data_IF_193583139705
#
_entry.id   IF_193583139705
#
_cell.length_a   1.000
_cell.length_b   1.000
_cell.length_c   1.000
_cell.angle_alpha   90.00
_cell.angle_beta   90.00
_cell.angle_gamma   90.00
#
_symmetry.space_group_name_H-M   'P 1'
#
loop_
_entity.id
_entity.type
_entity.pdbx_description
1 polymer ?
#
# COMPACT_ATOMS: atom_id res chain seq x y z
N UNK A 1 -24.19 -12.62 11.36
CA UNK A 1 -22.89 -12.80 10.99
C UNK A 1 -22.23 -11.49 10.71
N UNK A 2 -21.73 -10.90 11.68
CA UNK A 2 -21.24 -9.50 11.14
C UNK A 2 -20.07 -9.67 10.14
N UNK A 3 -20.48 -8.99 8.91
CA UNK A 3 -19.28 -9.36 8.01
C UNK A 3 -18.28 -8.17 8.43
N UNK A 4 -17.14 -8.45 9.05
CA UNK A 4 -16.32 -7.28 9.31
C UNK A 4 -15.84 -6.71 7.88
N UNK A 5 -16.10 -5.70 7.60
CA UNK A 5 -15.05 -5.16 6.38
C UNK A 5 -14.20 -5.12 6.00
N UNK A 6 -13.65 -5.84 4.84
CA UNK A 6 -12.53 -6.08 4.52
C UNK A 6 -11.47 -5.18 3.90
N UNK A 7 -10.36 -4.43 4.63
CA UNK A 7 -9.69 -3.74 4.15
C UNK A 7 -8.38 -3.83 3.88
N UNK A 8 -7.66 -3.32 2.58
CA UNK A 8 -6.53 -3.83 1.93
C UNK A 8 -6.06 -2.28 2.18
N UNK A 9 -4.77 -3.03 2.96
CA UNK A 9 -3.30 -1.74 2.48
C UNK A 9 -2.33 -2.05 1.60
N UNK A 10 -2.97 -1.07 0.34
CA UNK A 10 -1.80 -1.03 -0.61
C UNK A 10 -0.58 -0.15 -0.56
N UNK A 11 0.62 -0.78 -0.42
CA UNK A 11 1.84 0.15 -0.24
C UNK A 11 2.54 0.34 -1.79
N UNK A 12 2.11 1.50 -2.37
CA UNK A 12 3.16 1.28 -3.62
C UNK A 12 4.61 2.08 -3.51
N UNK A 13 5.90 1.40 -3.92
CA UNK A 13 6.97 1.88 -3.60
C UNK A 13 7.17 0.71 -2.20
N UNK A 14 6.38 -0.59 -2.48
CA UNK A 14 6.71 -1.16 -1.07
C UNK A 14 8.35 -1.80 -1.58
N UNK A 15 9.10 -1.91 -1.89
CA UNK A 15 10.45 -2.09 -2.19
C UNK A 15 11.11 -0.92 -1.42
N UNK A 16 10.78 0.15 -1.49
CA UNK A 16 11.69 1.15 -0.87
C UNK A 16 12.22 1.41 0.58
N UNK A 17 12.86 2.15 0.95
CA UNK A 17 13.30 1.86 2.22
C UNK A 17 12.26 2.65 3.13
N UNK A 18 11.52 3.62 3.18
CA UNK A 18 10.17 3.76 4.07
C UNK A 18 9.57 2.72 4.31
N UNK A 19 8.89 2.03 3.26
CA UNK A 19 7.70 0.78 3.38
C UNK A 19 8.31 0.17 4.31
N UNK A 20 9.59 -0.57 4.62
CA UNK A 20 10.36 -1.29 5.26
C UNK A 20 10.65 -0.68 6.53
N UNK A 21 11.11 0.60 6.70
CA UNK A 21 11.44 1.16 8.28
C UNK A 21 10.81 1.85 8.57
N UNK A 22 9.15 2.23 8.04
CA UNK A 22 7.93 3.21 8.96
C UNK A 22 7.00 2.14 8.63
N UNK A 23 6.39 1.96 7.37
CA UNK A 23 5.15 1.72 6.85
C UNK A 23 4.56 0.55 7.29
N UNK A 24 5.25 -0.75 7.00
CA UNK A 24 4.97 -2.27 7.73
C UNK A 24 5.58 -2.46 9.14
N UNK A 25 6.26 -1.86 9.48
CA UNK A 25 6.39 -1.81 11.32
C UNK A 25 5.26 -1.16 12.20
N UNK A 26 5.09 -0.19 11.37
CA UNK A 26 3.55 0.88 11.97
C UNK A 26 2.55 -0.23 11.64
N UNK A 27 1.92 -0.81 10.81
CA UNK A 27 0.94 -1.85 10.65
C UNK A 27 1.06 -3.16 11.23
N UNK A 28 2.46 -3.73 11.52
CA UNK A 28 2.76 -4.55 12.68
C UNK A 28 2.11 -3.97 14.16
N UNK A 29 2.63 -2.72 14.03
CA UNK A 29 2.00 -2.26 15.73
C UNK A 29 0.52 -2.29 15.75
N UNK A 30 -0.14 -2.15 14.50
CA UNK A 30 -1.68 -1.93 14.77
C UNK A 30 -2.37 -3.33 14.69
N UNK A 31 -1.35 -3.95 14.09
CA UNK A 31 -2.15 -5.43 14.16
C UNK A 31 -1.95 -5.83 15.29
N UNK A 32 -0.74 -5.71 16.24
CA UNK A 32 -0.43 -6.80 16.93
C UNK A 32 -1.69 -6.37 18.50
N UNK A 33 -1.55 -4.89 18.40
CA UNK A 33 -2.22 -4.33 19.27
C UNK A 33 -4.08 -4.32 19.05
N UNK A 34 -4.33 -4.80 18.27
CA UNK A 34 -5.51 -5.31 17.96
C UNK A 34 -6.70 -4.17 17.37
N UNK A 35 -6.07 -2.80 17.31
CA UNK A 35 -6.68 -1.72 16.82
C UNK A 35 -7.30 -1.60 15.22
N UNK A 36 -6.81 -3.02 14.64
CA UNK A 36 -7.27 -3.39 13.02
C UNK A 36 -6.95 -4.88 13.45
N UNK A 37 -8.50 -5.20 12.67
CA UNK A 37 -9.30 -6.44 12.39
C UNK A 37 -9.46 -6.54 10.81
N UNK A 38 -9.08 -7.70 10.18
CA UNK A 38 -9.56 -8.05 8.83
C UNK A 38 -8.39 -7.03 7.95
N UNK A 39 -7.57 -6.91 8.08
CA UNK A 39 -6.50 -6.19 7.11
C UNK A 39 -5.67 -7.06 6.77
N UNK A 40 -5.80 -6.99 5.18
CA UNK A 40 -4.66 -7.30 4.04
C UNK A 40 -3.35 -6.75 3.84
N UNK A 41 -2.72 -6.64 3.29
CA UNK A 41 -1.56 -6.05 3.22
C UNK A 41 -0.75 -6.54 1.58
N UNK A 42 -0.79 -5.32 0.50
CA UNK A 42 -0.26 -5.68 -0.65
C UNK A 42 0.78 -4.90 -1.12
N UNK A 43 2.00 -5.08 -1.50
CA UNK A 43 3.16 -4.44 -1.71
C UNK A 43 3.17 -4.37 -3.47
N UNK A 44 3.41 -3.12 -4.06
CA UNK A 44 3.40 -2.98 -5.67
C UNK A 44 4.73 -1.83 -5.45
N UNK A 45 5.66 -2.26 -6.64
CA UNK A 45 6.46 -1.32 -6.72
C UNK A 45 7.10 -1.84 -8.65
N UNK A 46 8.49 -1.12 -8.83
CA UNK A 46 8.60 -1.48 -10.48
C UNK A 46 9.81 -2.03 -10.11
N UNK A 47 10.48 -2.53 -8.85
CA UNK A 47 11.76 -3.41 -8.80
C UNK A 47 11.04 -5.05 -9.01
N UNK A 48 12.04 -5.88 -9.73
CA UNK A 48 11.65 -7.11 -10.19
C UNK A 48 11.54 -8.24 -8.82
N UNK A 49 10.49 -7.73 -7.70
CA UNK A 49 10.77 -8.92 -6.57
C UNK A 49 9.60 -9.57 -6.68
N UNK A 50 10.02 -10.68 -6.17
CA UNK A 50 8.92 -11.24 -6.15
C UNK A 50 8.13 -11.86 -4.62
N UNK A 51 6.91 -12.71 -4.21
CA UNK A 51 6.17 -12.86 -3.27
C UNK A 51 7.25 -13.26 -1.55
N UNK A 52 8.33 -14.15 -2.55
CA UNK A 52 9.19 -14.91 -1.36
C UNK A 52 9.92 -13.45 -0.42
N UNK A 53 10.31 -12.65 -1.71
CA UNK A 53 11.53 -11.36 -1.08
C UNK A 53 10.92 -10.41 -0.51
N UNK A 54 9.46 -10.61 -0.73
CA UNK A 54 8.46 -9.41 0.18
C UNK A 54 8.18 -10.09 0.91
N UNK A 55 7.37 -11.01 1.34
CA UNK A 55 7.12 -11.96 2.38
C UNK A 55 8.12 -11.84 3.24
N UNK A 56 9.39 -12.19 3.01
CA UNK A 56 10.41 -12.24 3.68
C UNK A 56 10.89 -10.81 4.64
N UNK A 57 10.74 -9.42 3.58
CA UNK A 57 10.85 -7.85 4.51
C UNK A 57 9.85 -7.73 5.07
N UNK A 58 8.48 -7.90 5.25
CA UNK A 58 7.55 -7.89 5.61
C UNK A 58 8.17 -8.76 7.36
N UNK A 59 7.93 -9.90 7.47
CA UNK A 59 8.56 -10.72 8.38
C UNK A 59 9.75 -10.20 8.98
N UNK A 60 11.05 -9.84 8.38
CA UNK A 60 11.46 -9.35 9.46
C UNK A 60 11.14 -7.31 9.84
N UNK A 61 10.69 -6.75 9.34
CA UNK A 61 10.19 -5.49 9.73
C UNK A 61 9.07 -5.83 10.75
N UNK A 62 8.08 -6.59 11.08
CA UNK A 62 7.15 -7.43 12.35
C UNK A 62 8.35 -7.49 13.47
N UNK A 63 8.75 -8.13 13.09
CA UNK A 63 10.07 -8.59 13.69
C UNK A 63 10.71 -7.71 14.45
N UNK A 64 10.96 -6.48 14.00
CA UNK A 64 11.76 -5.38 14.35
C UNK A 64 11.34 -4.71 15.19
N UNK A 65 9.61 -4.27 15.65
CA UNK A 65 8.79 -3.60 16.39
C UNK A 65 8.33 -4.60 17.20
N UNK A 66 8.89 -6.43 17.50
CA UNK A 66 8.55 -7.20 18.72
C UNK A 66 6.49 -7.57 18.19
N UNK A 67 6.53 -7.04 17.00
CA UNK A 67 4.70 -7.89 16.82
C UNK A 67 5.12 -9.33 16.26
N UNK A 68 4.41 -9.81 16.82
CA UNK A 68 4.10 -11.58 17.32
C UNK A 68 2.73 -11.99 17.35
N UNK A 69 2.15 -13.19 16.86
CA UNK A 69 0.99 -13.60 16.72
C UNK A 69 0.45 -14.03 15.60
N UNK A 70 -0.72 -15.11 15.65
CA UNK A 70 -1.09 -15.11 14.41
C UNK A 70 -1.77 -14.20 13.79
N UNK A 71 -2.20 -13.04 13.97
CA UNK A 71 -2.71 -11.94 13.09
C UNK A 71 -1.27 -11.57 11.86
N UNK A 72 0.17 -11.54 13.02
CA UNK A 72 0.88 -11.19 12.45
C UNK A 72 1.28 -11.99 11.21
N UNK A 73 1.53 -12.78 11.75
CA UNK A 73 2.30 -14.47 10.67
C UNK A 73 1.09 -13.97 9.43
N UNK A 74 -0.17 -14.14 9.64
CA UNK A 74 -1.20 -13.97 8.63
C UNK A 74 -0.82 -13.38 7.57
N UNK A 75 -0.73 -11.94 7.97
CA UNK A 75 -0.38 -11.09 7.14
C UNK A 75 0.81 -11.38 6.31
N UNK A 76 2.04 -11.48 7.19
CA UNK A 76 3.15 -12.04 6.67
C UNK A 76 3.17 -13.06 5.88
N UNK A 77 2.42 -13.93 5.98
CA UNK A 77 2.68 -15.39 4.98
C UNK A 77 1.67 -15.42 3.70
N UNK A 78 0.66 -14.12 3.58
CA UNK A 78 -0.32 -14.08 2.87
C UNK A 78 -0.33 -12.72 1.66
N UNK A 79 0.86 -11.68 2.34
CA UNK A 79 1.01 -11.02 1.20
C UNK A 79 1.36 -10.66 -0.20
N UNK A 80 1.34 -10.44 -1.12
CA UNK A 80 1.29 -10.70 -2.46
C UNK A 80 2.33 -9.51 -2.75
N UNK A 81 3.50 -9.27 -3.55
CA UNK A 81 3.88 -8.57 -4.24
C UNK A 81 3.94 -8.17 -6.02
N UNK A 82 3.03 -7.23 -6.16
CA UNK A 82 2.65 -6.63 -7.25
C UNK A 82 3.90 -6.02 -8.36
N UNK A 83 4.39 -6.61 -9.05
CA UNK A 83 5.40 -5.57 -10.07
C UNK A 83 4.63 -4.75 -10.95
N UNK A 84 4.65 -3.81 -11.19
CA UNK A 84 4.01 -2.66 -11.96
C UNK A 84 4.58 -1.48 -11.73
N UNK A 85 4.15 -0.97 -12.94
CA UNK A 85 4.67 0.71 -12.82
C UNK A 85 3.34 1.27 -12.85
N UNK A 86 2.92 2.02 -11.84
CA UNK A 86 2.18 2.22 -11.13
C UNK A 86 1.61 4.19 -12.28
N UNK A 87 2.74 4.81 -12.97
CA UNK A 87 2.48 5.70 -13.86
C UNK A 87 1.81 5.17 -15.04
N UNK A 88 1.87 3.94 -15.55
CA UNK A 88 1.03 3.54 -16.75
C UNK A 88 -0.71 3.17 -16.21
N UNK A 89 -1.82 3.66 -16.85
CA UNK A 89 -2.83 2.99 -16.47
C UNK A 89 -3.16 1.23 -16.20
N UNK A 90 -2.75 0.87 -17.33
CA UNK A 90 -2.84 -0.35 -17.87
C UNK A 90 -2.20 -1.22 -16.62
N UNK A 91 -1.24 -0.37 -16.19
CA UNK A 91 -1.12 -1.83 -14.56
C UNK A 91 -1.49 -1.13 -13.07
N UNK A 92 -2.38 -0.49 -13.05
CA UNK A 92 -3.03 -0.25 -12.26
C UNK A 92 -4.61 -1.41 -12.26
N UNK A 93 -4.66 -1.73 -12.83
CA UNK A 93 -5.84 -2.88 -12.90
C UNK A 93 -5.32 -4.58 -12.49
N UNK A 94 -3.59 -4.76 -12.56
CA UNK A 94 -3.56 -5.71 -12.15
C UNK A 94 -3.43 -5.83 -10.12
N UNK A 95 -2.85 -3.96 -10.30
CA UNK A 95 -2.79 -4.05 -8.55
C UNK A 95 -3.59 -3.57 -8.17
N UNK A 96 -5.19 -3.37 -8.78
CA UNK A 96 -5.92 -3.02 -8.01
C UNK A 96 -6.69 -4.66 -8.08
N UNK A 97 -6.64 -5.65 -8.61
CA UNK A 97 -7.61 -6.97 -8.86
C UNK A 97 -6.62 -7.57 -7.47
N UNK A 98 -5.54 -7.42 -7.30
CA UNK A 98 -5.23 -7.96 -5.75
C UNK A 98 -5.51 -7.38 -4.57
N UNK A 99 -6.63 -6.84 -4.66
CA UNK A 99 -7.07 -6.35 -3.39
C UNK A 99 -8.71 -6.46 -3.19
N UNK A 100 -8.53 -6.22 -1.95
CA UNK A 100 -10.14 -7.45 -1.19
C UNK A 100 -10.38 -6.50 -0.61
N UNK A 101 -12.01 -5.94 -0.51
CA UNK A 101 -13.26 -5.01 0.16
C UNK A 101 -12.64 -3.47 -0.10
N UNK A 102 -12.15 -2.44 0.78
CA UNK A 102 -12.05 -0.60 0.72
C UNK A 102 -10.60 -0.84 0.66
N UNK A 103 -9.74 -0.09 -0.09
CA UNK A 103 -8.44 0.05 -0.30
C UNK A 103 -8.50 1.01 0.15
N UNK A 104 -7.11 0.69 0.97
CA UNK A 104 -6.05 2.29 1.62
C UNK A 104 -4.90 2.25 0.53
N UNK A 105 -4.47 2.96 -0.18
CA UNK A 105 -3.38 3.42 -1.31
C UNK A 105 -2.56 4.25 -0.88
N UNK A 106 -0.93 3.87 -0.07
CA UNK A 106 -0.35 4.82 0.60
C UNK A 106 0.68 4.91 -0.80
N UNK A 107 0.71 6.40 -0.94
CA UNK A 107 1.80 6.20 -2.09
C UNK A 107 3.64 6.74 -1.43
N UNK A 108 3.93 5.43 -1.23
CA UNK A 108 5.33 5.56 -0.49
C UNK A 108 6.47 5.99 -1.75
N UNK A 109 6.29 6.99 -2.76
CA UNK A 109 7.12 7.39 -4.04
C UNK A 109 7.51 8.50 -3.95
N UNK A 110 8.36 9.03 -5.22
CA UNK A 110 8.93 10.55 -4.87
C UNK A 110 7.29 11.09 -5.29
N UNK A 111 7.37 12.82 -5.07
CA UNK A 111 6.88 13.53 -5.57
C UNK A 111 5.98 13.33 -7.21
N UNK A 112 7.21 13.41 -7.76
CA UNK A 112 6.83 13.35 -9.17
C UNK A 112 6.19 11.88 -10.02
N UNK A 113 6.36 11.15 -9.08
CA UNK A 113 6.13 9.87 -9.51
C UNK A 113 4.69 9.45 -9.08
N UNK A 114 4.41 9.93 -7.64
CA UNK A 114 2.88 9.67 -7.20
C UNK A 114 2.02 10.75 -8.04
N UNK A 115 2.63 12.32 -8.81
CA UNK A 115 1.62 12.74 -9.64
C UNK A 115 1.29 12.03 -10.89
N UNK A 116 2.26 11.66 -11.14
CA UNK A 116 1.98 10.87 -12.24
C UNK A 116 1.04 9.55 -12.44
N UNK A 117 1.13 8.38 -11.00
CA UNK A 117 0.48 8.12 -10.83
C UNK A 117 -1.10 8.11 -10.36
N UNK A 118 -1.38 9.17 -9.70
CA UNK A 118 -1.86 9.74 -9.77
C UNK A 118 -2.96 10.25 -10.81
N UNK A 119 -1.61 10.62 -12.20
CA UNK A 119 -2.92 10.98 -13.30
C UNK A 119 -3.44 9.65 -13.69
N UNK A 120 -2.74 8.46 -13.95
CA UNK A 120 -2.75 7.40 -14.10
C UNK A 120 -4.06 6.52 -14.03
N UNK A 121 -4.48 7.03 -12.42
CA UNK A 121 -5.92 6.18 -11.93
C UNK A 121 -6.92 7.50 -12.16
N UNK A 122 -6.86 8.65 -12.66
CA UNK A 122 -7.84 9.15 -13.39
C UNK A 122 -9.23 8.70 -14.38
N UNK A 123 -8.74 7.25 -14.77
CA UNK A 123 -9.06 6.76 -16.21
C UNK A 123 -9.40 5.47 -15.42
N UNK A 124 -9.23 5.42 -14.37
CA UNK A 124 -9.98 3.58 -13.52
C UNK A 124 -10.78 4.20 -12.82
N UNK A 125 -11.98 3.21 -12.48
CA UNK A 125 -12.79 3.04 -11.50
C UNK A 125 -12.46 2.15 -10.07
N UNK A 126 -12.37 2.91 -9.13
CA UNK A 126 -11.64 2.56 -7.77
C UNK A 126 -13.20 2.01 -7.20
N UNK A 127 -12.33 0.84 -6.29
CA UNK A 127 -13.13 0.22 -5.23
C UNK A 127 -14.29 1.25 -4.21
N UNK A 128 -14.92 0.92 -4.00
CA UNK A 128 -15.65 2.25 -3.34
C UNK A 128 -14.79 1.73 -1.81
N UNK A 129 -15.17 2.96 -1.38
CA UNK A 129 -14.22 3.22 0.10
C UNK A 129 -13.14 3.61 -0.06
N UNK A 130 -12.62 3.28 -1.16
CA UNK A 130 -10.68 3.86 -1.64
C UNK A 130 -10.39 4.98 -1.37
N UNK A 131 -9.40 5.10 -0.78
CA UNK A 131 -8.73 6.18 0.22
C UNK A 131 -7.15 6.69 -0.04
N UNK A 132 -6.74 7.13 -0.43
CA UNK A 132 -5.44 7.58 -0.85
C UNK A 132 -4.78 8.45 0.19
N UNK A 133 -3.39 8.02 0.42
CA UNK A 133 -2.75 8.87 1.74
C UNK A 133 -1.18 8.75 0.96
N UNK A 134 -0.51 9.87 0.71
CA UNK A 134 -0.17 10.73 0.44
C UNK A 134 1.29 11.20 1.64
N UNK A 135 1.94 11.29 1.07
CA UNK A 135 3.52 11.53 1.73
C UNK A 135 3.89 13.01 1.66
N UNK A 136 4.36 14.04 2.91
CA UNK A 136 4.74 15.02 2.24
C UNK A 136 6.53 15.17 1.95
N UNK A 137 6.37 16.06 0.88
CA UNK A 137 5.67 17.22 0.42
C UNK A 137 4.92 16.73 -0.79
N UNK A 138 3.64 17.22 -0.66
CA UNK A 138 2.68 16.89 -1.81
C UNK A 138 2.52 17.43 -3.34
N UNK A 139 2.89 16.85 -4.19
CA UNK A 139 3.55 17.27 -5.39
C UNK A 139 5.07 18.12 -5.02
N UNK A 140 5.35 18.94 -6.54
CA UNK A 140 6.58 19.37 -6.68
C UNK A 140 6.53 21.16 -6.11
N UNK A 141 5.41 21.34 -6.13
CA UNK A 141 4.87 23.21 -5.84
C UNK A 141 3.52 23.02 -5.74
N UNK A 142 2.98 24.21 -5.30
CA UNK A 142 1.61 24.38 -5.08
C UNK A 142 0.55 24.02 -6.05
N UNK A 143 1.22 24.12 -7.22
CA UNK A 143 -0.19 24.19 -8.50
C UNK A 143 -0.04 22.48 -8.34
N UNK A 144 1.31 21.79 -8.46
CA UNK A 144 1.30 20.20 -8.01
C UNK A 144 0.22 19.62 -7.14
N UNK A 145 0.40 20.51 -6.39
CA UNK A 145 -0.29 19.77 -4.61
C UNK A 145 -2.03 19.87 -5.03
N UNK A 146 -2.09 20.82 -5.24
CA UNK A 146 -3.57 21.35 -5.50
C UNK A 146 -4.07 20.30 -6.77
N UNK A 147 -3.38 20.23 -7.74
CA UNK A 147 -3.85 18.61 -8.69
C UNK A 147 -4.06 17.92 -8.49
N UNK A 148 -2.87 17.26 -7.39
CA UNK A 148 -3.00 16.09 -6.76
C UNK A 148 -4.52 15.81 -5.39
N UNK A 149 -4.64 16.75 -4.68
CA UNK A 149 -6.03 16.92 -3.99
C UNK A 149 -7.41 17.21 -4.67
N UNK A 150 -6.87 17.55 -6.05
CA UNK A 150 -8.54 17.32 -7.09
C UNK A 150 -8.56 15.94 -7.73
N UNK A 151 -7.49 15.18 -7.51
CA UNK A 151 -7.42 13.74 -8.04
C UNK A 151 -8.00 12.89 -7.35
N UNK A 152 -8.22 13.48 -6.20
CA UNK A 152 -8.95 12.69 -5.10
C UNK A 152 -10.03 12.92 -4.28
#
# INVERSE_FOLDING_TARGET
>A
MTSQTEQTLLILGASGDLAGRLLVPGLGDLVASGAVEGVSLVGSAAHDWNDERWRSRVAESFAATGATGERIDAVANSTPYIKADVTAESEWRRVLDACDGSVVIYFSLPPAVTERACQALTGIELPPGTRLVFEKPFGTDAASAIALHQLV
#
